data_IF_735980661091
#
_entry.id   IF_735980661091
#
_cell.length_a   1.000
_cell.length_b   1.000
_cell.length_c   1.000
_cell.angle_alpha   90.00
_cell.angle_beta   90.00
_cell.angle_gamma   90.00
#
_symmetry.space_group_name_H-M   'P 1'
#
loop_
_entity.id
_entity.type
_entity.pdbx_description
1 polymer ?
#
# COMPACT_ATOMS: atom_id res chain seq x y z
N UNK A 1 41.77 53.14 62.61
CA UNK A 1 41.30 51.39 63.14
C UNK A 1 41.52 50.51 62.52
N UNK A 2 42.42 49.46 63.20
CA UNK A 2 42.56 48.12 62.22
C UNK A 2 41.73 47.87 61.47
N UNK A 3 41.99 47.44 59.92
CA UNK A 3 42.30 45.98 60.06
C UNK A 3 42.51 45.27 58.60
N UNK A 4 43.32 44.85 57.98
CA UNK A 4 44.22 43.92 57.51
C UNK A 4 42.97 43.25 56.40
N UNK A 5 43.21 42.45 55.56
CA UNK A 5 44.04 41.91 54.90
C UNK A 5 44.27 41.82 53.10
N UNK A 6 44.89 41.29 52.42
CA UNK A 6 45.27 39.92 51.65
C UNK A 6 44.58 39.76 50.18
N UNK A 7 45.12 40.75 49.15
CA UNK A 7 45.89 39.91 48.00
C UNK A 7 44.68 39.31 47.00
N UNK A 8 45.33 38.88 45.70
CA UNK A 8 45.63 39.11 44.93
C UNK A 8 45.85 38.86 43.61
N UNK A 9 46.60 39.20 42.38
CA UNK A 9 46.72 38.51 41.11
C UNK A 9 45.64 39.46 39.78
N UNK A 10 46.21 39.80 38.35
CA UNK A 10 46.75 39.57 37.34
C UNK A 10 45.05 39.45 36.57
N UNK A 11 45.28 40.22 35.27
CA UNK A 11 45.85 40.10 34.37
C UNK A 11 45.02 40.03 33.13
N UNK A 12 45.16 41.53 31.93
CA UNK A 12 46.47 41.43 30.94
C UNK A 12 46.08 40.85 29.58
N UNK A 13 45.31 41.62 29.16
CA UNK A 13 45.45 42.38 27.48
C UNK A 13 45.93 41.16 27.32
N UNK A 14 45.29 41.25 25.87
CA UNK A 14 45.94 41.23 24.14
C UNK A 14 45.54 39.96 22.48
N UNK A 15 45.04 41.59 21.60
CA UNK A 15 45.18 40.94 20.34
C UNK A 15 45.77 39.70 19.68
N UNK A 16 44.74 39.26 18.83
CA UNK A 16 44.85 39.09 17.53
C UNK A 16 43.89 39.19 16.56
N UNK A 17 43.98 39.79 15.26
CA UNK A 17 43.01 39.56 14.39
C UNK A 17 43.06 38.47 13.46
N UNK A 18 41.84 38.39 13.05
CA UNK A 18 42.20 37.62 11.66
C UNK A 18 41.27 37.75 10.28
N UNK A 19 41.16 37.75 9.08
CA UNK A 19 40.41 38.38 7.70
C UNK A 19 39.22 37.70 8.12
N UNK A 20 38.19 38.79 7.55
CA UNK A 20 37.04 37.64 7.27
C UNK A 20 36.68 37.53 5.33
N UNK A 21 37.41 36.63 5.04
CA UNK A 21 36.33 36.63 3.33
C UNK A 21 35.18 35.91 3.62
N UNK A 22 34.46 36.76 3.12
CA UNK A 22 33.18 36.84 2.96
C UNK A 22 32.89 35.81 1.69
N UNK A 23 33.18 34.34 1.89
CA UNK A 23 32.31 33.39 0.55
C UNK A 23 31.26 33.26 1.09
N UNK A 24 30.14 33.17 -0.15
CA UNK A 24 28.69 33.03 0.45
C UNK A 24 28.80 31.55 0.81
N UNK A 25 28.20 31.45 2.20
CA UNK A 25 27.68 30.23 2.86
C UNK A 25 26.75 30.11 2.40
N UNK A 26 26.59 28.72 1.15
CA UNK A 26 26.32 28.32 0.68
C UNK A 26 24.89 27.34 1.81
N UNK A 27 23.94 28.21 2.26
CA UNK A 27 23.25 27.50 3.70
C UNK A 27 22.95 25.87 2.81
N UNK A 28 23.67 25.05 4.25
CA UNK A 28 23.42 23.58 3.96
C UNK A 28 21.73 23.25 3.86
N UNK A 29 21.12 23.08 2.94
CA UNK A 29 19.94 22.62 3.17
C UNK A 29 19.62 21.54 3.72
N UNK A 30 19.57 22.00 4.93
CA UNK A 30 18.86 20.89 5.81
C UNK A 30 17.94 20.28 5.23
N UNK A 31 18.16 18.70 5.10
CA UNK A 31 17.51 17.87 4.02
C UNK A 31 16.19 17.68 5.17
N UNK A 32 14.79 18.25 4.73
CA UNK A 32 13.76 18.53 5.51
C UNK A 32 13.25 16.85 4.78
N UNK A 33 12.89 15.85 5.61
CA UNK A 33 12.65 14.13 5.20
C UNK A 33 11.11 15.21 4.66
N UNK A 34 11.83 14.28 3.59
CA UNK A 34 10.48 13.60 2.65
C UNK A 34 9.29 12.80 3.04
N UNK A 35 8.76 12.85 3.77
CA UNK A 35 7.60 12.02 4.42
C UNK A 35 6.75 11.12 3.97
N UNK A 36 6.61 12.07 2.84
CA UNK A 36 5.46 11.69 1.45
C UNK A 36 5.93 10.83 1.16
N UNK A 37 7.08 11.17 0.44
CA UNK A 37 8.28 10.21 -0.12
C UNK A 37 8.27 8.90 0.43
N UNK A 38 9.12 8.98 1.39
CA UNK A 38 9.07 7.55 2.57
C UNK A 38 7.95 6.70 2.60
N UNK A 39 6.62 7.05 2.50
CA UNK A 39 5.66 6.91 3.02
C UNK A 39 5.37 6.24 1.51
N UNK A 40 5.48 6.45 0.16
CA UNK A 40 4.82 6.21 -1.06
C UNK A 40 5.89 5.11 -1.66
N UNK A 41 7.34 5.50 -1.06
CA UNK A 41 8.39 4.34 -1.36
C UNK A 41 7.91 3.01 -0.65
N UNK A 42 7.42 2.70 0.48
CA UNK A 42 7.60 1.27 0.99
C UNK A 42 6.11 0.77 0.60
N UNK A 43 5.45 1.61 -0.08
CA UNK A 43 3.87 0.91 -0.48
C UNK A 43 3.79 1.15 -2.03
N UNK A 44 5.03 1.51 -2.57
CA UNK A 44 5.29 1.66 -3.83
C UNK A 44 4.16 2.01 -5.16
N UNK A 45 3.37 3.33 -4.30
CA UNK A 45 2.88 3.89 -5.20
C UNK A 45 3.73 5.05 -5.75
N UNK A 46 3.34 6.16 -6.80
CA UNK A 46 3.97 7.64 -7.17
C UNK A 46 2.49 8.37 -6.43
N UNK A 47 3.24 9.30 -5.54
CA UNK A 47 2.97 10.35 -5.12
C UNK A 47 1.69 11.05 -5.97
N UNK A 48 0.74 11.17 -5.82
CA UNK A 48 -0.24 11.69 -6.36
C UNK A 48 -0.90 12.78 -5.82
N UNK A 49 -0.13 13.38 -4.53
CA UNK A 49 -1.16 14.07 -3.28
C UNK A 49 -0.08 14.85 -3.11
N UNK A 50 -0.74 16.15 -3.26
CA UNK A 50 0.26 17.17 -2.97
C UNK A 50 -0.03 17.71 -0.62
N UNK A 51 1.03 17.67 -0.30
CA UNK A 51 1.19 17.79 0.70
C UNK A 51 1.13 19.61 1.05
N UNK A 52 0.18 20.03 1.88
CA UNK A 52 -0.25 21.50 2.31
C UNK A 52 -0.15 21.41 3.50
N UNK A 53 0.59 22.44 4.59
CA UNK A 53 0.71 23.07 5.50
C UNK A 53 -0.52 24.14 5.70
N UNK A 54 -1.26 23.84 6.45
CA UNK A 54 -2.49 24.58 7.29
C UNK A 54 -3.09 24.97 8.60
N UNK A 55 -3.58 26.28 8.90
CA UNK A 55 -4.26 26.49 9.62
C UNK A 55 -5.41 26.12 9.59
N UNK A 56 -6.02 26.16 8.71
CA UNK A 56 -7.19 25.95 8.15
C UNK A 56 -8.07 24.37 8.79
N UNK A 57 -7.38 23.57 8.95
CA UNK A 57 -7.44 22.55 9.78
C UNK A 57 -7.45 22.40 11.25
N UNK A 58 -8.11 21.38 12.27
CA UNK A 58 -7.20 21.51 13.41
C UNK A 58 -6.55 20.17 13.60
N UNK A 59 -6.25 19.32 12.84
CA UNK A 59 -5.47 18.29 13.02
C UNK A 59 -4.73 17.80 11.26
N UNK A 60 -5.43 16.90 10.78
CA UNK A 60 -5.05 16.62 9.37
C UNK A 60 -6.77 16.08 8.51
N UNK A 61 -6.35 16.29 7.04
CA UNK A 61 -7.30 16.08 6.21
C UNK A 61 -7.04 15.84 5.10
N UNK A 62 -7.31 14.26 4.39
CA UNK A 62 -7.59 13.96 3.13
C UNK A 62 -8.82 14.90 1.75
N UNK A 63 -8.36 15.74 1.36
CA UNK A 63 -9.59 16.29 0.42
C UNK A 63 -9.65 16.40 -0.87
N UNK A 64 -10.17 16.46 -1.77
CA UNK A 64 -10.28 16.20 -3.30
C UNK A 64 -10.88 18.15 -3.55
N UNK A 65 -9.86 18.70 -3.78
CA UNK A 65 -10.55 19.79 -4.76
C UNK A 65 -9.83 20.52 -6.18
N UNK A 66 -10.50 20.91 -7.07
CA UNK A 66 -10.07 21.27 -8.21
C UNK A 66 -9.76 19.80 -9.12
N UNK A 67 -10.35 18.94 -8.90
CA UNK A 67 -9.87 18.02 -9.10
C UNK A 67 -8.34 17.27 -8.83
N UNK A 68 -7.35 18.24 -7.57
CA UNK A 68 -6.33 17.07 -7.15
C UNK A 68 -6.86 16.81 -5.93
N UNK A 69 -5.58 15.94 -5.35
CA UNK A 69 -5.33 15.31 -3.85
C UNK A 69 -4.67 16.11 -3.21
N UNK A 70 -5.15 16.39 -2.10
CA UNK A 70 -4.61 16.84 -0.88
C UNK A 70 -4.48 16.37 0.59
N UNK A 71 -3.18 16.26 1.16
CA UNK A 71 -2.85 16.11 2.20
C UNK A 71 -2.99 17.44 3.19
N UNK A 72 -3.76 18.14 3.85
CA UNK A 72 -3.83 19.17 4.86
C UNK A 72 -3.13 18.59 5.86
N UNK A 73 -2.25 19.61 6.88
CA UNK A 73 -2.02 18.91 7.94
C UNK A 73 -1.48 20.08 8.78
N UNK A 74 -1.99 20.16 9.73
CA UNK A 74 -1.88 21.52 11.35
C UNK A 74 -0.67 21.10 11.42
N UNK A 75 0.79 22.40 11.47
CA UNK A 75 2.23 21.98 11.47
C UNK A 75 2.20 21.86 13.34
N UNK A 76 1.09 22.43 14.04
CA UNK A 76 1.29 22.78 15.68
C UNK A 76 0.73 21.54 15.88
N UNK A 77 -0.44 21.17 15.53
CA UNK A 77 -0.95 19.79 15.89
C UNK A 77 -0.32 18.87 15.94
N UNK A 78 0.30 18.39 14.18
CA UNK A 78 1.37 17.55 14.60
C UNK A 78 2.60 17.26 15.56
N UNK A 79 3.28 18.82 15.40
CA UNK A 79 4.50 19.05 17.01
C UNK A 79 3.87 18.46 18.20
N UNK A 80 2.59 18.88 18.26
CA UNK A 80 2.11 18.42 19.50
C UNK A 80 1.85 17.10 20.06
N UNK A 81 1.27 16.62 19.06
CA UNK A 81 1.14 15.01 19.11
C UNK A 81 2.63 14.37 19.44
N UNK A 82 3.45 14.75 18.50
CA UNK A 82 4.93 13.99 18.44
C UNK A 82 5.66 14.39 19.79
N UNK A 83 5.64 15.15 20.26
CA UNK A 83 5.68 16.14 21.55
C UNK A 83 5.61 14.88 22.62
N UNK A 84 3.83 14.82 22.79
CA UNK A 84 3.20 14.00 23.46
C UNK A 84 3.99 12.69 23.57
N UNK A 85 3.66 12.07 22.02
CA UNK A 85 4.10 10.78 22.39
C UNK A 85 5.44 9.97 22.29
N UNK A 86 6.91 11.13 22.14
CA UNK A 86 8.35 11.28 22.16
C UNK A 86 8.84 10.44 21.12
N UNK A 87 7.93 10.83 20.16
CA UNK A 87 8.45 10.05 18.43
C UNK A 87 8.00 10.43 17.58
N UNK A 88 8.63 10.86 16.35
CA UNK A 88 8.06 11.48 14.57
C UNK A 88 6.99 10.52 14.42
N UNK A 89 7.23 9.27 14.63
CA UNK A 89 6.23 8.08 13.81
C UNK A 89 4.69 9.06 14.54
N UNK A 90 4.36 9.51 15.38
CA UNK A 90 2.87 9.71 15.45
C UNK A 90 2.75 11.06 14.65
N UNK A 91 3.42 11.70 13.94
CA UNK A 91 2.89 12.73 12.75
C UNK A 91 3.14 11.66 11.35
N UNK A 92 3.96 10.97 11.70
CA UNK A 92 4.27 9.87 10.48
C UNK A 92 2.84 9.22 10.31
N UNK A 93 2.23 8.44 11.24
CA UNK A 93 0.86 7.31 11.77
C UNK A 93 -0.17 8.60 11.10
N UNK A 94 -0.46 10.05 11.19
CA UNK A 94 -1.61 10.57 10.98
C UNK A 94 -1.45 10.81 9.21
N UNK A 95 -0.46 11.06 8.74
CA UNK A 95 0.11 11.68 7.53
C UNK A 95 -0.67 10.48 6.93
N UNK A 96 0.04 9.20 7.43
CA UNK A 96 0.04 7.84 6.46
C UNK A 96 -1.55 7.35 6.77
N UNK A 97 -2.46 7.78 7.59
CA UNK A 97 -3.80 7.26 7.87
C UNK A 97 -4.49 8.30 7.11
N UNK A 98 -4.44 9.65 6.77
CA UNK A 98 -4.72 10.61 5.45
C UNK A 98 -4.63 9.80 3.98
N UNK A 99 -3.62 9.33 3.52
CA UNK A 99 -2.93 8.81 2.77
C UNK A 99 -4.01 7.61 2.34
N UNK A 100 -4.10 6.81 3.81
CA UNK A 100 -5.20 5.89 3.43
C UNK A 100 -6.80 6.05 2.79
N UNK A 101 -7.38 7.00 3.40
CA UNK A 101 -8.26 7.73 2.84
C UNK A 101 -8.37 8.02 1.37
N UNK A 102 -7.46 8.39 0.93
CA UNK A 102 -7.51 8.40 -0.64
C UNK A 102 -7.22 7.11 -0.94
N UNK A 103 -6.06 6.36 -0.80
CA UNK A 103 -6.09 5.14 -1.15
C UNK A 103 -7.32 4.17 -1.66
N UNK A 104 -8.07 4.01 -0.23
CA UNK A 104 -9.11 3.13 -0.04
C UNK A 104 -10.09 3.96 -0.82
N UNK A 105 -10.29 5.21 -1.54
CA UNK A 105 -11.19 6.00 -2.11
C UNK A 105 -12.50 6.73 -0.95
N UNK A 106 -12.08 6.77 0.29
CA UNK A 106 -12.76 7.11 0.94
C UNK A 106 -13.53 8.76 0.33
N UNK A 107 -12.42 9.60 0.16
CA UNK A 107 -12.59 10.97 -0.34
C UNK A 107 -13.39 11.04 -1.41
N UNK A 108 -13.91 9.99 -2.64
CA UNK A 108 -14.64 10.21 -3.82
C UNK A 108 -16.29 9.88 -2.81
N UNK A 109 -16.58 9.41 -1.80
CA UNK A 109 -18.04 9.48 -1.79
C UNK A 109 -18.36 10.75 -0.96
N UNK A 110 -19.97 11.48 -1.27
CA UNK A 110 -20.16 12.30 -0.13
C UNK A 110 -20.65 11.58 0.95
N UNK A 111 -20.21 12.12 2.16
CA UNK A 111 -20.51 11.69 3.97
C UNK A 111 -19.66 12.04 4.92
N UNK A 112 -18.44 11.97 4.96
CA UNK A 112 -17.48 12.25 5.63
C UNK A 112 -17.25 11.33 6.14
N UNK A 113 -16.38 11.37 7.51
CA UNK A 113 -15.67 10.14 7.81
C UNK A 113 -16.90 9.31 8.34
N UNK A 114 -17.00 8.17 8.34
CA UNK A 114 -17.96 6.73 8.78
C UNK A 114 -16.42 5.74 9.73
N UNK A 115 -17.12 5.23 10.24
CA UNK A 115 -16.54 4.09 11.28
C UNK A 115 -15.86 3.19 10.12
N UNK A 116 -16.28 2.45 9.29
CA UNK A 116 -15.27 1.41 8.62
C UNK A 116 -14.34 2.31 7.74
N UNK A 117 -14.71 3.60 7.40
CA UNK A 117 -13.16 3.81 6.44
C UNK A 117 -11.92 4.23 7.27
N UNK A 118 -12.65 4.71 8.92
CA UNK A 118 -11.46 4.93 9.74
C UNK A 118 -10.77 4.08 10.49
N UNK A 119 -11.42 2.65 10.33
CA UNK A 119 -10.33 1.39 10.24
C UNK A 119 -9.42 1.33 9.81
N UNK A 120 -10.49 1.03 8.11
CA UNK A 120 -9.68 0.38 7.06
C UNK A 120 -8.26 1.52 7.16
N UNK A 121 -8.48 3.12 7.24
CA UNK A 121 -7.28 4.09 7.29
C UNK A 121 -6.26 3.99 8.11
N UNK A 122 -6.59 3.47 9.16
CA UNK A 122 -5.79 3.21 10.65
C UNK A 122 -5.08 1.97 10.08
N UNK A 123 -5.49 0.75 9.44
CA UNK A 123 -4.91 -0.34 9.42
C UNK A 123 -4.37 -0.28 8.07
N UNK A 124 -4.24 0.59 7.17
CA UNK A 124 -2.73 1.38 6.32
C UNK A 124 -2.08 2.00 7.33
N UNK A 125 -2.75 2.97 8.01
CA UNK A 125 -1.46 3.41 9.18
C UNK A 125 -0.42 2.61 9.68
N UNK A 126 -0.69 1.52 10.16
CA UNK A 126 -0.09 0.79 10.80
C UNK A 126 1.19 -0.43 9.83
N UNK A 127 0.47 -0.55 8.72
CA UNK A 127 0.84 -1.38 7.79
C UNK A 127 1.76 -0.50 7.22
N UNK A 128 2.16 0.68 6.38
CA UNK A 128 3.07 1.77 5.76
C UNK A 128 4.09 1.73 7.00
N UNK A 129 3.37 2.05 8.41
CA UNK A 129 4.56 2.44 9.83
C UNK A 129 5.37 1.24 10.09
N UNK A 130 5.18 -0.14 9.92
CA UNK A 130 6.12 -0.77 10.01
C UNK A 130 7.20 -1.16 8.75
N UNK A 131 6.63 -0.91 7.58
CA UNK A 131 7.45 -1.06 6.08
C UNK A 131 8.53 -0.20 6.54
N UNK A 132 8.28 1.23 6.93
CA UNK A 132 9.31 2.18 7.40
C UNK A 132 9.98 1.90 8.56
N UNK A 133 9.87 0.78 9.42
CA UNK A 133 10.59 0.65 10.47
C UNK A 133 10.03 0.64 11.97
N UNK A 134 8.76 1.13 11.89
CA UNK A 134 8.47 1.65 13.07
C UNK A 134 7.96 0.52 14.16
N UNK A 135 8.18 0.45 15.33
CA UNK A 135 7.47 -0.65 16.28
C UNK A 135 6.05 -0.67 16.42
N UNK A 136 5.29 -1.56 17.08
CA UNK A 136 3.84 -1.72 16.77
C UNK A 136 3.59 -0.58 17.88
N UNK A 137 4.02 -0.47 19.55
CA UNK A 137 3.83 0.95 20.02
C UNK A 137 4.01 2.33 19.43
N UNK A 138 5.40 2.51 18.77
CA UNK A 138 5.18 4.04 18.00
C UNK A 138 4.12 3.99 17.16
N UNK A 139 3.90 2.78 16.05
CA UNK A 139 2.80 3.14 15.39
C UNK A 139 1.35 3.27 15.71
N UNK A 140 1.02 3.00 17.49
CA UNK A 140 0.03 3.12 18.13
C UNK A 140 -0.14 4.24 18.44
N UNK A 141 1.04 5.30 18.46
CA UNK A 141 1.33 6.40 19.43
C UNK A 141 0.43 7.32 19.60
N UNK A 142 0.11 7.83 18.23
CA UNK A 142 -0.91 8.79 17.76
C UNK A 142 -1.97 8.54 18.08
N UNK A 143 -2.71 7.49 17.86
CA UNK A 143 -4.26 7.08 18.43
C UNK A 143 -4.25 6.98 19.87
N UNK A 144 -3.27 6.23 20.44
CA UNK A 144 -3.15 6.84 21.89
C UNK A 144 -3.19 7.96 22.82
N UNK A 145 -2.84 9.01 21.92
CA UNK A 145 -2.84 10.20 22.59
C UNK A 145 -3.71 11.29 21.81
N UNK A 146 -4.53 11.13 21.12
CA UNK A 146 -5.70 12.11 20.47
C UNK A 146 -6.80 11.17 20.12
N UNK A 147 -7.55 10.03 20.05
CA UNK A 147 -8.45 9.28 19.97
C UNK A 147 -8.91 9.50 21.49
N UNK A 148 -10.46 9.70 21.42
CA UNK A 148 -11.94 9.27 22.39
C UNK A 148 -11.63 8.00 22.83
N UNK A 149 -12.26 7.75 23.98
CA UNK A 149 -12.19 6.12 24.12
C UNK A 149 -13.28 5.64 24.01
N UNK A 150 -14.29 5.92 23.75
CA UNK A 150 -15.83 5.68 23.64
C UNK A 150 -15.82 6.12 21.72
N UNK A 151 -16.95 4.62 20.94
CA UNK A 151 -17.27 5.82 20.18
C UNK A 151 -18.31 6.65 19.92
N UNK A 152 -18.10 6.85 18.86
CA UNK A 152 -19.03 7.98 18.14
C UNK A 152 -19.57 7.46 16.60
N UNK A 153 -20.62 8.46 16.53
CA UNK A 153 -21.51 7.75 15.07
C UNK A 153 -20.12 7.93 14.03
N UNK A 154 -19.42 8.96 13.91
CA UNK A 154 -18.22 8.61 12.86
C UNK A 154 -16.67 8.39 13.09
N UNK A 155 -16.71 8.42 14.57
CA UNK A 155 -15.26 7.69 14.79
C UNK A 155 -15.23 6.31 15.84
N UNK A 156 -14.81 5.06 15.26
CA UNK A 156 -14.69 4.42 16.34
C UNK A 156 -13.68 4.94 17.54
N UNK A 157 -13.50 4.14 18.86
CA UNK A 157 -13.23 4.33 20.07
C UNK A 157 -11.55 4.02 20.01
N UNK A 158 -11.01 4.50 20.71
CA UNK A 158 -9.38 3.88 20.98
C UNK A 158 -9.14 3.01 20.62
N UNK A 159 -9.58 1.63 21.75
CA UNK A 159 -9.24 0.28 21.41
C UNK A 159 -9.25 -0.33 20.28
N UNK A 160 -10.27 -0.12 19.54
CA UNK A 160 -10.91 -0.69 18.21
C UNK A 160 -9.90 -0.24 17.16
N UNK A 161 -9.55 1.27 17.37
CA UNK A 161 -8.80 2.02 16.24
C UNK A 161 -7.31 1.23 16.57
N UNK A 162 -6.92 1.54 17.64
CA UNK A 162 -5.46 0.73 17.64
C UNK A 162 -5.28 -0.39 17.85
N UNK A 163 -6.31 -1.57 17.73
CA UNK A 163 -6.24 -3.18 16.97
C UNK A 163 -6.58 -2.80 15.15
N UNK A 164 -6.94 -1.72 15.21
CA UNK A 164 -6.77 -2.09 13.37
C UNK A 164 -5.43 -2.01 13.41
N UNK A 165 -4.98 -0.58 13.88
CA UNK A 165 -3.33 -0.60 13.60
C UNK A 165 -2.48 -1.36 13.66
N UNK A 166 -2.89 -2.33 15.11
CA UNK A 166 -2.09 -3.53 15.13
C UNK A 166 -2.10 -4.49 13.82
N UNK A 167 -3.26 -4.65 13.57
CA UNK A 167 -3.46 -6.01 12.26
C UNK A 167 -2.74 -5.11 11.02
N UNK A 168 -2.72 -4.43 10.31
CA UNK A 168 -1.84 -3.65 9.83
C UNK A 168 -0.51 -4.05 9.69
N UNK A 169 -0.19 -3.60 11.05
CA UNK A 169 1.20 -3.38 11.21
C UNK A 169 1.57 -4.81 11.47
N UNK A 170 1.11 -6.44 11.52
CA UNK A 170 1.19 -7.50 11.60
C UNK A 170 1.41 -8.17 9.95
N UNK A 171 0.12 -7.33 9.49
CA UNK A 171 0.05 -7.70 7.83
C UNK A 171 1.58 -7.84 7.26
N UNK A 172 1.92 -6.18 7.42
CA UNK A 172 3.05 -5.61 6.88
C UNK A 172 4.35 -6.35 7.32
N UNK A 173 4.21 -6.69 8.52
CA UNK A 173 5.72 -7.83 9.31
C UNK A 173 5.64 -9.08 8.86
N UNK A 174 4.30 -9.77 8.83
CA UNK A 174 4.38 -10.95 7.63
C UNK A 174 4.56 -10.71 6.46
N UNK A 175 4.44 -10.36 5.94
CA UNK A 175 5.14 -9.61 4.68
C UNK A 175 6.52 -9.55 4.18
N UNK A 176 7.21 -8.69 5.43
CA UNK A 176 8.87 -8.47 5.37
C UNK A 176 9.58 -9.67 5.82
N UNK A 177 8.72 -10.87 6.62
CA UNK A 177 9.05 -11.87 6.86
C UNK A 177 9.42 -13.17 5.98
N UNK A 178 8.48 -12.99 4.76
CA UNK A 178 8.13 -13.86 4.02
C UNK A 178 9.11 -13.45 3.01
N UNK A 179 9.21 -12.48 2.27
CA UNK A 179 10.77 -11.83 1.78
C UNK A 179 11.69 -12.22 2.10
N UNK A 180 12.02 -11.79 3.44
CA UNK A 180 13.40 -12.28 4.04
C UNK A 180 13.95 -13.74 4.00
N UNK A 181 12.81 -14.80 4.24
CA UNK A 181 12.78 -16.25 4.16
C UNK A 181 13.18 -17.20 3.13
N UNK A 182 12.60 -15.82 1.95
CA UNK A 182 12.64 -16.55 0.52
C UNK A 182 13.75 -15.98 -0.37
N UNK A 183 15.28 -17.11 -0.44
CA UNK A 183 16.12 -16.45 -1.77
C UNK A 183 14.94 -16.26 -2.84
N UNK A 184 15.46 -15.09 -3.11
CA UNK A 184 14.65 -14.46 -4.63
C UNK A 184 15.06 -15.82 -5.65
N UNK A 185 13.94 -16.34 -6.14
CA UNK A 185 14.33 -17.47 -7.52
C UNK A 185 15.18 -16.98 -8.41
N UNK A 186 16.42 -17.18 -8.10
CA UNK A 186 17.09 -17.28 -9.50
C UNK A 186 17.24 -15.90 -10.44
N UNK A 187 18.46 -14.78 -10.35
CA UNK A 187 18.89 -13.72 -11.45
C UNK A 187 19.15 -14.16 -12.31
N UNK A 188 18.73 -15.39 -13.06
CA UNK A 188 18.88 -15.88 -14.18
C UNK A 188 18.42 -15.12 -15.05
N UNK A 189 18.30 -14.94 -16.44
CA UNK A 189 17.61 -14.02 -17.08
C UNK A 189 16.71 -15.48 -17.29
N UNK A 190 15.07 -15.26 -17.68
CA UNK A 190 14.60 -16.34 -18.13
C UNK A 190 15.24 -16.13 -20.09
N UNK A 191 15.62 -16.99 -20.06
CA UNK A 191 16.18 -17.44 -21.21
C UNK A 191 15.03 -17.96 -22.28
N UNK A 192 14.77 -16.35 -23.13
CA UNK A 192 13.52 -16.76 -24.33
C UNK A 192 14.05 -17.76 -25.11
N UNK A 193 13.80 -19.42 -24.86
CA UNK A 193 13.97 -20.38 -25.98
C UNK A 193 13.69 -19.81 -27.43
N UNK A 194 14.63 -19.50 -27.78
CA UNK A 194 14.54 -19.44 -29.60
C UNK A 194 13.66 -20.24 -29.70
N UNK A 195 12.21 -20.27 -30.61
CA UNK A 195 11.63 -21.16 -30.98
C UNK A 195 12.08 -22.58 -31.09
N UNK A 196 11.94 -23.93 -30.72
CA UNK A 196 12.46 -25.00 -31.04
C UNK A 196 11.93 -25.44 -32.38
N UNK A 197 12.82 -25.51 -33.83
CA UNK A 197 12.59 -26.13 -34.46
C UNK A 197 12.17 -27.90 -34.27
N UNK A 198 10.85 -28.36 -34.15
CA UNK A 198 11.07 -29.77 -33.99
C UNK A 198 11.19 -30.55 -34.88
N UNK A 199 12.80 -30.99 -34.30
CA UNK A 199 12.81 -32.55 -34.69
C UNK A 199 12.45 -34.13 -34.20
N UNK A 200 11.58 -34.57 -34.52
CA UNK A 200 11.36 -35.97 -33.85
C UNK A 200 12.06 -36.81 -32.86
N UNK A 201 12.61 -36.92 -31.97
CA UNK A 201 12.57 -37.97 -31.49
C UNK A 201 13.62 -38.16 -30.08
N UNK A 202 13.66 -37.89 -28.96
CA UNK A 202 13.73 -38.70 -27.68
C UNK A 202 12.54 -38.45 -26.64
N UNK A 203 12.51 -39.13 -25.79
CA UNK A 203 11.86 -39.14 -24.60
C UNK A 203 12.73 -38.67 -23.30
N UNK A 204 12.80 -37.13 -22.55
CA UNK A 204 12.92 -36.97 -21.55
C UNK A 204 12.23 -36.51 -20.39
N UNK A 205 11.59 -37.47 -19.34
CA UNK A 205 10.89 -36.79 -18.14
C UNK A 205 11.00 -35.68 -17.86
N UNK A 206 10.15 -34.91 -17.47
CA UNK A 206 11.19 -33.74 -16.30
C UNK A 206 10.02 -34.03 -15.44
N UNK A 207 10.57 -34.12 -14.04
CA UNK A 207 10.08 -34.28 -12.99
C UNK A 207 9.33 -32.55 -12.57
N UNK A 208 8.27 -32.39 -12.61
CA UNK A 208 7.39 -31.03 -12.07
C UNK A 208 7.43 -30.62 -10.59
N UNK A 209 8.42 -30.16 -10.42
CA UNK A 209 7.97 -29.46 -8.82
C UNK A 209 7.50 -27.91 -9.16
N UNK A 210 6.47 -27.86 -8.38
CA UNK A 210 5.15 -26.47 -8.53
C UNK A 210 5.57 -25.92 -8.16
N UNK A 211 6.04 -24.50 -8.52
CA UNK A 211 6.24 -23.03 -8.27
C UNK A 211 5.11 -22.48 -7.49
N UNK A 212 5.16 -22.27 -6.50
CA UNK A 212 4.16 -21.02 -5.91
C UNK A 212 3.95 -19.62 -6.18
N UNK A 213 4.15 -19.38 -7.88
CA UNK A 213 4.26 -18.23 -8.09
C UNK A 213 2.84 -17.52 -8.08
N UNK A 214 3.12 -15.73 -7.03
CA UNK A 214 1.62 -15.73 -6.56
C UNK A 214 0.16 -15.35 -8.05
N UNK A 215 -0.81 -15.66 -7.17
CA UNK A 215 -2.06 -16.00 -8.04
C UNK A 215 -2.44 -14.33 -8.43
N UNK A 216 -2.22 -14.16 -9.72
CA UNK A 216 -2.78 -12.89 -10.55
C UNK A 216 -3.98 -12.46 -11.23
N UNK A 217 -4.69 -11.80 -11.07
CA UNK A 217 -5.91 -11.33 -12.11
C UNK A 217 -5.84 -11.04 -13.13
N UNK A 218 -5.54 -12.00 -14.67
CA UNK A 218 -5.63 -11.34 -15.73
C UNK A 218 -6.63 -10.97 -16.48
N UNK A 219 -8.07 -11.53 -16.70
CA UNK A 219 -9.25 -11.16 -17.10
C UNK A 219 -10.48 -10.99 -16.13
N UNK A 220 -11.95 -10.67 -16.53
CA UNK A 220 -12.76 -10.56 -15.89
C UNK A 220 -14.05 -11.33 -16.95
N UNK A 221 -14.52 -12.40 -16.28
CA UNK A 221 -16.11 -12.95 -16.98
C UNK A 221 -16.98 -12.14 -16.77
N UNK A 222 -17.75 -11.99 -18.05
CA UNK A 222 -19.08 -10.95 -17.83
C UNK A 222 -19.95 -11.96 -18.54
N UNK A 223 -21.27 -12.46 -18.25
CA UNK A 223 -22.25 -13.14 -19.16
C UNK A 223 -23.60 -12.47 -18.84
N UNK A 224 -24.37 -12.65 -20.06
CA UNK A 224 -25.46 -12.04 -20.13
C UNK A 224 -26.36 -12.08 -19.53
N UNK A 225 -26.32 -13.11 -18.75
CA UNK A 225 -27.70 -13.28 -17.99
C UNK A 225 -27.37 -13.09 -16.54
N UNK A 226 -26.21 -13.00 -16.51
CA UNK A 226 -25.79 -12.68 -14.64
C UNK A 226 -24.20 -11.83 -15.35
N UNK A 227 -24.77 -10.17 -15.47
CA UNK A 227 -24.00 -8.97 -15.57
C UNK A 227 -23.13 -8.74 -14.45
N UNK A 228 -23.99 -9.09 -12.95
CA UNK A 228 -23.42 -8.11 -11.86
C UNK A 228 -22.75 -9.65 -10.99
N UNK A 229 -22.16 -10.70 -11.58
CA UNK A 229 -21.50 -11.87 -11.20
C UNK A 229 -19.98 -11.20 -11.28
N UNK A 230 -18.97 -10.96 -10.33
CA UNK A 230 -17.87 -10.81 -10.20
C UNK A 230 -16.90 -11.95 -10.59
N UNK A 231 -16.74 -12.04 -11.46
CA UNK A 231 -16.04 -13.59 -11.48
C UNK A 231 -14.64 -13.04 -12.44
N UNK A 232 -13.68 -13.65 -12.10
CA UNK A 232 -12.32 -13.30 -12.50
C UNK A 232 -11.60 -14.37 -13.03
N UNK A 233 -10.87 -14.28 -13.84
CA UNK A 233 -9.68 -15.66 -14.49
C UNK A 233 -8.07 -15.31 -14.06
N UNK A 234 -7.61 -16.05 -13.38
CA UNK A 234 -6.48 -16.24 -12.82
C UNK A 234 -5.00 -16.69 -13.65
N UNK A 235 -3.68 -15.77 -13.27
CA UNK A 235 -2.57 -16.71 -13.94
C UNK A 235 -2.15 -17.93 -13.81
N UNK A 236 -3.25 -18.43 -12.99
CA UNK A 236 -3.03 -19.96 -13.04
C UNK A 236 -4.34 -20.84 -13.52
N UNK A 237 -5.07 -19.86 -14.59
CA UNK A 237 -5.94 -20.81 -14.92
C UNK A 237 -7.43 -20.68 -14.46
N UNK A 238 -7.36 -20.63 -13.17
CA UNK A 238 -8.43 -20.72 -12.28
C UNK A 238 -10.09 -19.85 -12.31
N UNK A 239 -10.65 -20.03 -12.46
CA UNK A 239 -11.77 -19.22 -12.70
C UNK A 239 -12.55 -18.87 -11.31
N UNK A 240 -12.59 -17.81 -10.56
CA UNK A 240 -12.70 -17.16 -9.13
C UNK A 240 -13.57 -16.06 -9.11
N UNK A 241 -14.78 -16.80 -8.04
CA UNK A 241 -15.91 -15.66 -7.67
C UNK A 241 -15.36 -15.27 -6.82
N UNK A 242 -15.88 -13.73 -6.70
CA UNK A 242 -15.75 -12.64 -5.40
C UNK A 242 -17.36 -12.15 -5.32
N UNK A 243 -17.43 -12.70 -3.73
CA UNK A 243 -18.34 -12.23 -2.71
C UNK A 243 -17.92 -10.78 -2.20
N UNK A 244 -18.57 -9.77 -2.66
CA UNK A 244 -18.00 -8.28 -2.09
C UNK A 244 -19.07 -7.93 -0.97
N UNK A 245 -19.85 -8.96 -0.39
CA UNK A 245 -20.67 -9.27 1.03
C UNK A 245 -19.49 -9.86 1.70
N UNK A 246 -18.94 -10.59 1.56
CA UNK A 246 -18.65 -11.28 2.69
C UNK A 246 -16.68 -11.25 2.49
N UNK A 247 -16.15 -10.07 1.46
CA UNK A 247 -14.51 -10.49 0.88
C UNK A 247 -14.07 -11.66 0.69
N UNK A 248 -15.29 -12.63 0.07
CA UNK A 248 -14.80 -13.86 0.11
C UNK A 248 -14.51 -14.50 -1.65
N UNK A 249 -13.39 -15.85 -1.81
CA UNK A 249 -12.92 -15.94 -3.37
C UNK A 249 -13.24 -17.47 -3.35
N UNK A 250 -14.19 -17.54 -4.40
CA UNK A 250 -14.49 -19.18 -4.40
C UNK A 250 -13.88 -19.91 -5.77
N UNK A 251 -13.26 -20.75 -5.80
CA UNK A 251 -12.80 -21.12 -7.72
C UNK A 251 -14.04 -21.98 -7.95
N UNK A 252 -14.91 -21.46 -9.49
CA UNK A 252 -15.91 -22.08 -9.61
C UNK A 252 -15.72 -22.65 -10.67
N UNK A 253 -14.54 -22.08 -11.39
CA UNK A 253 -14.17 -23.08 -12.49
C UNK A 253 -12.87 -23.53 -13.17
N UNK A 254 -12.21 -23.96 -14.26
CA UNK A 254 -11.39 -23.42 -14.88
C UNK A 254 -10.99 -23.22 -16.26
N UNK A 255 -9.57 -22.64 -16.76
CA UNK A 255 -9.53 -22.63 -18.20
C UNK A 255 -8.59 -23.74 -18.23
N UNK A 256 -8.84 -24.69 -19.69
CA UNK A 256 -8.10 -25.17 -20.24
C UNK A 256 -7.36 -24.89 -21.66
N UNK A 257 -6.59 -24.93 -21.69
CA UNK A 257 -5.93 -25.03 -23.19
C UNK A 257 -6.23 -25.38 -24.35
N UNK A 258 -7.11 -25.03 -25.60
CA UNK A 258 -7.58 -26.03 -26.52
C UNK A 258 -6.42 -26.21 -27.52
N UNK A 259 -6.58 -27.03 -28.94
CA UNK A 259 -5.61 -26.85 -30.15
C UNK A 259 -6.78 -25.78 -31.04
N UNK A 260 -7.72 -25.71 -31.09
CA UNK A 260 -8.55 -24.60 -31.87
C UNK A 260 -8.04 -23.50 -31.75
N UNK A 261 -7.62 -23.06 -32.62
CA UNK A 261 -7.30 -21.90 -33.12
C UNK A 261 -8.59 -20.24 -33.09
N UNK A 262 -9.77 -20.99 -33.10
CA UNK A 262 -10.97 -19.82 -32.87
C UNK A 262 -11.04 -19.90 -31.20
N UNK A 263 -11.23 -21.20 -30.59
CA UNK A 263 -11.42 -21.30 -29.30
C UNK A 263 -10.08 -21.56 -28.70
N UNK A 264 -8.94 -21.07 -28.34
CA UNK A 264 -7.59 -21.30 -27.88
C UNK A 264 -8.16 -21.59 -26.42
N UNK A 265 -8.87 -21.88 -25.53
CA UNK A 265 -9.57 -21.56 -24.06
C UNK A 265 -10.95 -22.48 -23.66
N UNK A 266 -10.88 -23.33 -23.23
CA UNK A 266 -11.79 -23.74 -22.43
C UNK A 266 -12.38 -23.49 -21.53
N UNK A 267 -13.41 -23.23 -21.05
CA UNK A 267 -13.45 -22.94 -19.40
C UNK A 267 -14.66 -24.60 -19.16
N UNK A 268 -14.34 -24.38 -17.84
CA UNK A 268 -14.83 -25.85 -17.45
C UNK A 268 -15.65 -25.61 -15.73
N UNK A 269 -16.97 -25.38 -15.92
CA UNK A 269 -17.18 -24.93 -14.54
C UNK A 269 -17.41 -26.43 -13.54
N UNK A 270 -17.61 -25.89 -12.07
CA UNK A 270 -17.81 -26.82 -11.16
C UNK A 270 -18.68 -28.21 -11.74
N UNK A 271 -19.44 -27.85 -12.44
CA UNK A 271 -20.96 -28.63 -13.04
C UNK A 271 -20.34 -29.03 -14.25
N UNK A 272 -19.28 -29.60 -14.70
CA UNK A 272 -18.32 -29.82 -15.60
C UNK A 272 -19.14 -29.32 -17.30
N UNK A 273 -19.83 -28.32 -17.19
CA UNK A 273 -20.23 -27.84 -18.60
C UNK A 273 -19.11 -26.90 -19.19
N UNK A 274 -18.88 -26.81 -20.79
CA UNK A 274 -17.49 -26.45 -21.08
C UNK A 274 -18.13 -25.59 -22.15
N UNK A 275 -17.96 -24.35 -22.03
CA UNK A 275 -17.73 -23.03 -22.75
C UNK A 275 -16.78 -22.65 -23.46
N UNK A 276 -16.30 -22.36 -24.46
CA UNK A 276 -15.59 -22.15 -25.52
C UNK A 276 -15.09 -19.97 -25.50
N UNK A 277 -13.93 -19.95 -25.09
CA UNK A 277 -13.35 -18.75 -25.25
C UNK A 277 -12.86 -18.67 -26.85
N UNK A 278 -13.04 -17.45 -27.30
CA UNK A 278 -12.12 -17.17 -28.40
C UNK A 278 -10.97 -16.38 -28.33
N UNK A 279 -10.05 -16.42 -29.12
CA UNK A 279 -9.14 -14.68 -29.44
C UNK A 279 -9.44 -13.94 -28.96
N UNK A 280 -10.22 -13.27 -29.14
CA UNK A 280 -11.19 -12.24 -29.07
C UNK A 280 -11.77 -11.70 -27.61
N UNK A 281 -11.72 -13.04 -26.70
CA UNK A 281 -12.95 -12.86 -25.52
C UNK A 281 -13.65 -12.90 -25.38
N UNK A 282 -14.88 -13.58 -26.69
CA UNK A 282 -16.00 -13.93 -27.27
C UNK A 282 -16.43 -15.22 -26.03
N UNK A 283 -17.41 -15.58 -25.22
CA UNK A 283 -17.61 -17.27 -24.42
C UNK A 283 -18.87 -17.13 -25.12
N UNK A 284 -18.75 -18.39 -25.58
CA UNK A 284 -19.35 -19.32 -26.20
C UNK A 284 -20.19 -20.68 -25.93
N UNK A 285 -21.12 -21.24 -25.93
CA UNK A 285 -21.86 -22.50 -24.94
C UNK A 285 -21.44 -23.45 -26.66
N UNK A 286 -22.11 -25.04 -26.45
CA UNK A 286 -22.12 -25.74 -27.16
C UNK A 286 -22.70 -25.95 -28.68
N UNK A 287 -23.57 -24.63 -28.31
CA UNK A 287 -24.71 -24.50 -29.46
C UNK A 287 -23.91 -23.81 -30.64
N UNK A 288 -23.02 -22.94 -30.34
CA UNK A 288 -22.13 -21.86 -31.30
C UNK A 288 -22.95 -20.47 -30.66
N UNK A 289 -23.26 -20.32 -29.67
CA UNK A 289 -24.14 -19.37 -28.97
C UNK A 289 -22.77 -18.30 -28.25
N UNK A 290 -22.90 -16.94 -28.93
CA UNK A 290 -21.71 -16.55 -27.90
C UNK A 290 -23.10 -15.38 -26.10
N UNK A 291 -22.49 -16.23 -25.22
CA UNK A 291 -23.19 -16.09 -24.18
C UNK A 291 -22.36 -15.18 -23.15
N UNK A 292 -21.42 -14.58 -23.52
CA UNK A 292 -20.57 -13.79 -22.66
C UNK A 292 -19.21 -13.45 -22.95
N UNK A 293 -18.35 -12.71 -22.07
CA UNK A 293 -17.10 -12.06 -22.72
C UNK A 293 -16.13 -11.94 -21.99
N UNK A 294 -14.66 -12.29 -22.10
CA UNK A 294 -14.05 -11.84 -20.99
C UNK A 294 -13.30 -10.82 -21.44
N UNK A 295 -12.85 -9.83 -20.60
CA UNK A 295 -12.42 -8.48 -20.88
C UNK A 295 -10.87 -8.34 -19.91
N UNK A 296 -10.10 -7.42 -20.40
CA UNK A 296 -9.00 -6.85 -19.21
C UNK A 296 -9.82 -6.82 -17.78
N UNK A 297 -9.14 -7.10 -16.58
CA UNK A 297 -10.26 -7.33 -15.27
C UNK A 297 -9.80 -5.46 -14.88
N UNK A 298 -9.64 -4.09 -15.59
CA UNK A 298 -9.21 -3.18 -15.29
C UNK A 298 -11.11 -2.37 -15.75
#
# INVERSE_FOLDING_TARGET
>A
MSSTRILRRLAGSLLAGWLLFTGPASMAQSSQRDVLREITDVVGLKPRFELRATSDVENAAAVVYGGKRYLLYNPTFVAAVNRAGRTDWAGISILAHEMGHHLNGHTLRAGGSNPSDELEADEFSGFVLRKMGASLAESQTAMAVVAQETDSPTHPGRTTRLAAIGRGWQQANGQIVASARTSAPSSAPVAVAQRPVVQPGRPTTPVVQASSAPVSVVGKLTFHNSPQDMLFVTNRLSVVRFDPADHTTEVVGRLTRSTSADFPFVLVDAQQRRLFVSAQGGIYNTQGQQIGRMSDPS
#
